data_IF_011548815757
#
_entry.id   IF_011548815757
#
_cell.length_a   1.000
_cell.length_b   1.000
_cell.length_c   1.000
_cell.angle_alpha   90.00
_cell.angle_beta   90.00
_cell.angle_gamma   90.00
#
_symmetry.space_group_name_H-M   'P 1'
#
loop_
_entity.id
_entity.type
_entity.pdbx_description
1 polymer ?
#
# COMPACT_ATOMS: atom_id res chain seq x y z
N UNK A 1 39.29 -11.15 29.66
CA UNK A 1 38.16 -11.09 28.69
C UNK A 1 37.81 -12.45 27.48
N UNK A 2 37.14 -12.95 27.79
CA UNK A 2 37.11 -13.62 26.62
C UNK A 2 36.35 -13.77 25.31
N UNK A 3 37.22 -13.27 24.50
CA UNK A 3 36.52 -12.81 23.37
C UNK A 3 36.15 -13.38 22.53
N UNK A 4 35.71 -14.75 22.03
CA UNK A 4 35.55 -15.87 21.65
C UNK A 4 33.96 -15.92 22.22
N UNK A 5 33.87 -15.81 23.39
CA UNK A 5 32.29 -15.99 24.47
C UNK A 5 31.88 -14.57 24.33
N UNK A 6 32.44 -13.87 23.92
CA UNK A 6 31.37 -12.05 23.76
C UNK A 6 31.44 -12.34 22.50
N UNK A 7 31.68 -12.46 21.48
CA UNK A 7 31.60 -12.77 20.28
C UNK A 7 30.15 -13.81 19.67
N UNK A 8 30.30 -15.22 19.88
CA UNK A 8 29.26 -15.66 20.03
C UNK A 8 28.01 -15.08 20.59
N UNK A 9 27.98 -14.99 22.43
CA UNK A 9 26.77 -14.24 22.91
C UNK A 9 26.20 -13.06 21.96
N UNK A 10 27.27 -12.29 20.86
CA UNK A 10 26.69 -11.19 20.23
C UNK A 10 25.96 -11.69 18.94
N UNK A 11 26.27 -13.16 18.52
CA UNK A 11 25.48 -13.46 17.26
C UNK A 11 24.20 -14.03 17.99
N UNK A 12 24.16 -14.70 18.76
CA UNK A 12 23.14 -14.85 19.97
C UNK A 12 22.13 -14.05 19.94
N UNK A 13 21.98 -12.65 20.26
CA UNK A 13 21.48 -11.45 20.83
C UNK A 13 20.87 -11.26 19.10
N UNK A 14 21.81 -11.28 17.90
CA UNK A 14 21.37 -10.60 16.72
C UNK A 14 20.26 -11.40 16.03
N UNK A 15 20.72 -12.93 16.47
CA UNK A 15 19.56 -13.79 15.96
C UNK A 15 18.45 -13.38 16.89
N UNK A 16 18.01 -13.44 18.09
CA UNK A 16 16.63 -13.18 19.07
C UNK A 16 16.69 -12.16 18.58
N UNK A 17 16.60 -10.91 17.70
CA UNK A 17 16.34 -9.71 17.36
C UNK A 17 16.29 -10.07 16.18
N UNK A 18 16.46 -10.88 15.11
CA UNK A 18 15.74 -11.36 13.86
C UNK A 18 14.78 -11.74 13.92
N UNK A 19 14.74 -12.73 15.11
CA UNK A 19 13.39 -14.23 15.52
C UNK A 19 12.28 -13.32 15.84
N UNK A 20 12.49 -11.75 16.53
CA UNK A 20 11.36 -10.91 17.04
C UNK A 20 10.72 -10.00 15.97
N UNK A 21 12.01 -9.64 15.00
CA UNK A 21 11.48 -8.66 13.75
C UNK A 21 10.39 -9.72 13.14
N UNK A 22 11.07 -10.94 12.89
CA UNK A 22 10.22 -12.13 11.88
C UNK A 22 9.06 -12.12 12.68
N UNK A 23 9.05 -12.20 13.81
CA UNK A 23 7.13 -12.45 14.41
C UNK A 23 6.48 -11.56 14.63
N UNK A 24 6.94 -10.24 14.06
CA UNK A 24 6.04 -9.31 14.22
C UNK A 24 5.71 -8.76 12.81
N UNK A 25 5.59 -9.67 12.02
CA UNK A 25 5.46 -9.80 10.20
C UNK A 25 5.35 -8.74 9.74
N UNK A 26 5.21 -8.59 8.59
CA UNK A 26 5.37 -6.57 7.48
C UNK A 26 3.75 -6.47 8.23
N UNK A 27 4.80 -4.84 9.04
CA UNK A 27 3.37 -4.11 9.35
C UNK A 27 1.94 -4.08 8.03
N UNK A 28 0.98 -4.83 7.95
CA UNK A 28 -0.31 -4.32 7.28
C UNK A 28 0.11 -3.10 6.81
N UNK A 29 0.35 -2.71 5.71
CA UNK A 29 0.41 -0.75 5.33
C UNK A 29 -1.09 -0.39 6.00
N UNK A 30 -0.53 0.55 6.50
CA UNK A 30 -1.83 1.26 6.78
C UNK A 30 -2.51 2.17 5.80
N UNK A 31 -4.42 1.81 5.63
CA UNK A 31 -5.00 1.88 4.81
C UNK A 31 -4.37 3.50 4.14
N UNK A 32 -4.02 4.45 4.21
CA UNK A 32 -3.19 5.67 3.51
C UNK A 32 -1.69 5.08 2.94
N UNK A 33 -1.37 4.15 3.39
CA UNK A 33 0.21 3.77 2.15
C UNK A 33 -0.66 2.50 0.94
N UNK A 34 -1.63 2.05 1.66
CA UNK A 34 -1.83 1.15 0.58
C UNK A 34 -3.03 1.70 -0.57
N UNK A 35 -3.98 3.06 0.06
CA UNK A 35 -4.46 4.34 -0.82
C UNK A 35 -3.03 5.01 -1.69
N UNK A 36 -1.83 5.18 -1.10
CA UNK A 36 -0.47 5.76 -2.19
C UNK A 36 -0.56 5.07 -3.19
N UNK A 37 0.33 3.56 -2.91
CA UNK A 37 0.10 2.49 -4.07
C UNK A 37 -0.96 2.62 -4.87
N UNK A 38 -2.48 2.54 -4.23
CA UNK A 38 -2.71 2.41 -5.89
C UNK A 38 -3.40 3.73 -6.46
N UNK A 39 -2.88 4.60 -5.87
CA UNK A 39 -2.90 5.66 -6.59
C UNK A 39 -1.91 5.90 -7.81
N UNK A 40 -0.45 5.56 -7.18
CA UNK A 40 0.81 5.68 -7.73
C UNK A 40 0.74 4.62 -9.09
N UNK A 41 -0.04 3.15 -9.14
CA UNK A 41 0.05 2.38 -10.00
C UNK A 41 -1.15 2.45 -10.92
N UNK A 42 -2.41 3.40 -10.58
CA UNK A 42 -3.01 3.47 -11.39
C UNK A 42 -2.93 4.65 -12.18
N UNK A 43 -1.73 5.69 -12.03
CA UNK A 43 -1.49 7.05 -12.69
C UNK A 43 -2.61 7.67 -13.37
N UNK A 44 -2.00 7.92 -14.36
CA UNK A 44 -3.31 8.76 -15.11
C UNK A 44 -4.07 8.26 -16.10
N UNK A 45 -3.98 7.22 -16.42
CA UNK A 45 -4.86 6.06 -17.21
C UNK A 45 -6.37 5.83 -17.07
N UNK A 46 -7.02 5.84 -17.92
CA UNK A 46 -8.84 5.50 -17.85
C UNK A 46 -8.28 4.00 -17.38
N UNK A 47 -9.20 3.35 -16.24
CA UNK A 47 -9.87 1.73 -16.45
C UNK A 47 -11.35 1.64 -16.26
N UNK A 48 -11.11 0.14 -17.11
CA UNK A 48 -12.60 -0.46 -16.47
C UNK A 48 -13.02 -0.87 -15.03
N UNK A 49 -14.17 -0.99 -15.03
CA UNK A 49 -14.70 -1.49 -13.58
C UNK A 49 -14.19 -2.32 -12.90
N UNK A 50 -13.34 -3.55 -13.99
CA UNK A 50 -12.69 -4.50 -13.74
C UNK A 50 -11.27 -4.42 -13.34
N UNK A 51 -11.14 -3.94 -14.16
CA UNK A 51 -9.06 -3.21 -13.73
C UNK A 51 -9.25 -2.59 -12.23
N UNK A 52 -10.39 -1.42 -12.11
CA UNK A 52 -10.07 -1.13 -10.64
C UNK A 52 -9.92 -2.03 -9.93
N UNK A 53 -11.27 -3.01 -9.96
CA UNK A 53 -11.24 -3.61 -8.85
C UNK A 53 -10.74 -4.87 -8.51
N UNK A 54 -9.83 -4.74 -9.87
CA UNK A 54 -8.95 -5.80 -9.89
C UNK A 54 -7.48 -5.28 -9.04
N UNK A 55 -6.93 -3.93 -9.43
CA UNK A 55 -5.94 -2.69 -8.67
C UNK A 55 -6.65 -2.97 -7.38
N UNK A 56 -8.03 -2.28 -6.72
CA UNK A 56 -7.86 -2.15 -5.12
C UNK A 56 -7.66 -3.89 -4.94
N UNK A 57 -8.34 -5.13 -4.83
CA UNK A 57 -8.17 -6.12 -4.84
C UNK A 57 -6.74 -6.48 -4.42
N UNK A 58 -5.47 -6.08 -5.89
CA UNK A 58 -4.10 -6.21 -5.42
C UNK A 58 -3.38 -5.83 -3.99
N UNK A 59 -3.92 -4.43 -3.75
CA UNK A 59 -3.53 -3.75 -2.56
C UNK A 59 -4.32 -3.45 -1.49
N UNK A 60 -5.23 -5.13 -1.36
CA UNK A 60 -5.90 -5.74 0.10
C UNK A 60 -7.11 -4.60 0.05
N UNK A 61 -7.92 -4.27 -0.44
CA UNK A 61 -8.75 -3.61 -0.68
C UNK A 61 -10.08 -4.13 -0.74
N UNK A 62 -11.16 -4.23 -0.13
CA UNK A 62 -12.59 -4.99 -0.38
C UNK A 62 -12.77 -4.67 -2.01
N UNK A 63 -14.04 -5.55 -2.00
CA UNK A 63 -14.15 -5.38 -3.57
C UNK A 63 -15.49 -4.30 -3.81
N UNK A 64 -16.05 -3.93 -2.49
CA UNK A 64 -16.95 -2.33 -2.42
C UNK A 64 -16.15 -1.00 -2.45
N UNK A 65 -14.71 -1.03 -2.06
CA UNK A 65 -14.30 0.35 -2.19
C UNK A 65 -14.34 0.96 -3.25
N UNK A 66 -14.34 0.52 -4.32
CA UNK A 66 -14.28 1.57 -6.02
C UNK A 66 -15.78 2.50 -5.54
N UNK A 67 -16.69 1.78 -4.95
CA UNK A 67 -17.98 2.82 -5.40
C UNK A 67 -17.82 3.22 -4.13
N UNK A 68 -17.11 3.21 -3.08
CA UNK A 68 -16.47 4.15 -1.69
C UNK A 68 -15.72 5.42 -2.50
N UNK A 69 -14.79 5.17 -3.46
CA UNK A 69 -14.09 6.39 -3.96
C UNK A 69 -14.63 7.09 -5.11
N UNK A 70 -15.40 6.55 -5.80
CA UNK A 70 -16.72 6.93 -6.18
C UNK A 70 -17.33 8.63 -6.00
N UNK A 71 -17.88 7.38 -4.82
CA UNK A 71 -18.65 8.92 -3.79
C UNK A 71 -18.18 9.68 -3.02
N UNK A 72 -16.53 9.49 -2.79
CA UNK A 72 -15.19 10.56 -1.64
C UNK A 72 -14.89 11.54 -3.32
N UNK A 73 -15.54 11.02 -4.44
CA UNK A 73 -14.49 12.15 -5.36
C UNK A 73 -13.03 12.34 -5.56
N UNK A 74 -13.09 10.78 -5.46
CA UNK A 74 -11.75 10.58 -5.79
C UNK A 74 -11.38 9.79 -7.18
N UNK A 75 -12.44 9.30 -7.60
CA UNK A 75 -12.83 8.59 -9.17
C UNK A 75 -13.66 9.62 -10.17
N UNK A 76 -13.54 9.49 -11.09
CA UNK A 76 -14.54 10.38 -11.87
C UNK A 76 -14.64 9.13 -12.98
N UNK A 77 -15.99 8.80 -13.69
CA UNK A 77 -16.34 8.32 -15.17
C UNK A 77 -16.07 9.46 -15.89
N UNK A 78 -15.27 9.05 -16.88
CA UNK A 78 -14.84 9.92 -18.61
C UNK A 78 -16.09 9.48 -19.50
N UNK A 79 -16.54 10.16 -20.29
CA UNK A 79 -17.28 10.29 -21.19
C UNK A 79 -17.34 9.10 -22.42
N UNK A 80 -16.35 8.36 -22.09
CA UNK A 80 -15.77 6.92 -22.78
C UNK A 80 -15.91 5.71 -21.53
N UNK A 81 -16.69 5.92 -20.58
CA UNK A 81 -17.36 5.20 -19.37
C UNK A 81 -15.60 4.39 -18.69
N UNK A 82 -14.91 5.13 -18.70
CA UNK A 82 -13.80 4.91 -18.10
C UNK A 82 -13.41 5.43 -17.14
N UNK A 83 -12.91 4.77 -15.83
CA UNK A 83 -12.63 5.05 -14.51
C UNK A 83 -11.18 6.19 -14.06
N UNK A 84 -11.50 7.11 -13.87
CA UNK A 84 -9.89 7.95 -13.38
C UNK A 84 -9.75 8.73 -12.60
N UNK A 85 -8.41 9.12 -12.23
CA UNK A 85 -8.36 9.36 -10.59
C UNK A 85 -8.29 10.71 -10.62
N UNK A 86 -9.21 11.39 -9.94
CA UNK A 86 -9.21 12.92 -9.85
C UNK A 86 -8.10 13.75 -9.28
N UNK A 87 -7.93 15.11 -9.98
CA UNK A 87 -7.08 15.93 -9.63
C UNK A 87 -7.13 16.03 -8.10
N UNK A 88 -7.83 15.44 -6.91
CA UNK A 88 -7.77 15.73 -5.62
C UNK A 88 -6.69 14.43 -5.59
N UNK A 89 -7.12 12.79 -5.71
CA UNK A 89 -6.35 11.93 -5.38
C UNK A 89 -4.73 11.78 -5.38
N UNK A 90 -4.64 12.64 -6.40
CA UNK A 90 -2.88 12.93 -7.32
C UNK A 90 -2.65 14.30 -6.41
N UNK A 91 -3.31 15.53 -5.40
CA UNK A 91 -2.80 16.70 -4.95
C UNK A 91 -2.38 15.40 -3.30
N UNK A 92 -3.54 14.77 -2.94
CA UNK A 92 -3.62 14.03 -2.00
C UNK A 92 -2.24 13.06 -1.62
N UNK A 93 -1.73 12.31 -3.04
CA UNK A 93 -0.73 11.71 -3.37
C UNK A 93 0.83 12.65 -2.59
N UNK A 94 0.47 14.02 -3.30
CA UNK A 94 1.81 14.50 -3.68
C UNK A 94 2.14 15.31 -1.93
N UNK A 95 0.94 15.48 -1.49
CA UNK A 95 1.49 16.32 -0.40
C UNK A 95 1.64 14.99 0.95
N UNK A 96 1.68 14.06 0.38
CA UNK A 96 2.10 12.53 1.10
C UNK A 96 3.50 12.17 0.52
N UNK A 97 4.13 12.48 -0.45
CA UNK A 97 5.03 11.99 -1.34
C UNK A 97 6.69 12.96 -0.49
#
# INVERSE_FOLDING_TARGET
MDVPKVQSSLRLIARGLEELAAALGEQEAGEDERTARVIREWGRRGLTQKEASALFQRHGFAPQTTGGWTRGEWIEIGDDGLRYLTARSHTWLEERS
#
